data_IF_646025687986
#
_entry.id   IF_646025687986
#
_cell.length_a   1.000
_cell.length_b   1.000
_cell.length_c   1.000
_cell.angle_alpha   90.00
_cell.angle_beta   90.00
_cell.angle_gamma   90.00
#
_symmetry.space_group_name_H-M   'P 1'
#
loop_
_entity.id
_entity.type
_entity.pdbx_description
1 polymer ?
#
# COMPACT_ATOMS: atom_id res chain seq x y z
N UNK A 1 41.62 -11.52 11.65
CA UNK A 1 40.62 -10.39 11.80
C UNK A 1 39.24 -11.76 12.06
N UNK A 2 38.95 -11.82 13.10
CA UNK A 2 37.14 -12.80 13.14
C UNK A 2 36.60 -11.81 12.00
N UNK A 3 35.50 -13.15 11.43
CA UNK A 3 34.58 -12.75 10.63
C UNK A 3 33.56 -11.81 10.87
N UNK A 4 32.69 -11.08 10.94
CA UNK A 4 31.89 -10.67 11.39
C UNK A 4 30.42 -11.72 10.94
N UNK A 5 29.57 -11.81 11.67
CA UNK A 5 28.48 -12.87 11.10
C UNK A 5 27.29 -11.94 10.82
N UNK A 6 27.23 -12.24 9.00
CA UNK A 6 25.68 -11.41 8.38
C UNK A 6 24.93 -11.84 8.94
N UNK A 7 23.89 -10.75 9.37
CA UNK A 7 22.70 -10.82 10.14
C UNK A 7 21.39 -9.34 9.66
N UNK A 8 20.38 -9.92 9.25
CA UNK A 8 19.42 -9.23 8.85
C UNK A 8 18.78 -8.47 10.48
N UNK A 9 18.88 -7.47 10.92
CA UNK A 9 18.18 -6.97 12.12
C UNK A 9 16.34 -7.68 12.27
N UNK A 10 16.27 -7.57 13.06
CA UNK A 10 14.82 -8.23 13.53
C UNK A 10 13.81 -7.00 13.39
N UNK A 11 12.96 -7.10 12.21
CA UNK A 11 11.73 -6.30 11.83
C UNK A 11 12.12 -5.76 10.79
N UNK A 12 13.41 -6.10 10.22
CA UNK A 12 14.06 -5.13 9.23
C UNK A 12 14.05 -6.53 8.51
N UNK A 13 13.59 -6.47 6.52
CA UNK A 13 13.18 -7.21 5.52
C UNK A 13 14.41 -7.20 4.25
N UNK A 14 14.93 -7.89 3.90
CA UNK A 14 15.73 -8.66 2.56
C UNK A 14 15.31 -9.26 2.18
N UNK A 15 14.75 -8.54 0.57
CA UNK A 15 14.40 -9.46 -0.29
C UNK A 15 14.66 -10.25 -1.31
N UNK A 16 14.95 -11.52 -1.68
CA UNK A 16 15.62 -11.76 -2.40
C UNK A 16 15.12 -11.75 -4.28
N UNK A 17 16.33 -11.44 -4.92
CA UNK A 17 15.69 -10.73 -6.04
C UNK A 17 14.77 -10.93 -7.33
N UNK A 18 13.92 -12.40 -7.06
CA UNK A 18 12.86 -12.64 -7.59
C UNK A 18 11.75 -11.82 -7.17
N UNK A 19 11.63 -11.92 -5.51
CA UNK A 19 10.98 -11.64 -4.70
C UNK A 19 11.02 -9.66 -4.54
N UNK A 20 11.93 -9.00 -5.09
CA UNK A 20 12.16 -7.69 -5.23
C UNK A 20 11.50 -7.31 -6.08
N UNK A 21 11.70 -8.26 -7.77
CA UNK A 21 11.28 -7.87 -8.90
C UNK A 21 9.10 -7.77 -8.57
N UNK A 22 8.55 -8.67 -8.15
CA UNK A 22 7.43 -8.43 -7.49
C UNK A 22 7.24 -7.76 -6.85
N UNK A 23 7.83 -7.00 -5.64
CA UNK A 23 7.59 -5.92 -4.95
C UNK A 23 7.50 -4.77 -5.51
N UNK A 24 8.55 -4.61 -6.69
CA UNK A 24 8.52 -3.66 -7.60
C UNK A 24 7.67 -3.03 -8.92
N UNK A 25 6.68 -4.56 -9.04
CA UNK A 25 5.61 -4.89 -9.83
C UNK A 25 4.62 -4.21 -9.02
N UNK A 26 4.31 -4.53 -7.82
CA UNK A 26 3.37 -3.58 -6.95
C UNK A 26 3.57 -2.61 -7.11
N UNK A 27 4.71 -1.66 -6.55
CA UNK A 27 4.55 -0.58 -6.66
C UNK A 27 4.33 0.01 -7.89
N UNK A 28 4.66 -0.40 -8.99
CA UNK A 28 4.06 0.38 -10.48
C UNK A 28 2.97 0.24 -10.92
N UNK A 29 2.30 -0.91 -10.37
CA UNK A 29 1.21 -0.37 -10.34
C UNK A 29 0.04 0.30 -9.43
N UNK A 30 0.32 1.16 -8.63
CA UNK A 30 0.34 1.34 -7.17
C UNK A 30 0.28 2.82 -8.08
N UNK A 31 1.49 3.23 -8.33
CA UNK A 31 2.19 4.90 -8.96
C UNK A 31 1.30 4.94 -10.02
N UNK A 32 1.02 3.85 -11.43
CA UNK A 32 0.48 4.14 -12.39
C UNK A 32 -0.97 4.42 -11.85
N UNK A 33 -1.77 3.81 -10.89
CA UNK A 33 -3.11 3.98 -10.42
C UNK A 33 -3.08 5.54 -9.42
N UNK A 34 -2.64 5.68 -9.15
CA UNK A 34 -2.59 7.45 -8.70
C UNK A 34 -2.37 8.14 -9.37
N UNK A 35 -1.52 7.98 -10.71
CA UNK A 35 -0.97 8.77 -11.87
C UNK A 35 -2.83 9.32 -12.45
N UNK A 36 -3.19 8.28 -12.42
CA UNK A 36 -5.11 8.31 -13.68
C UNK A 36 -5.71 9.03 -12.86
N UNK A 37 -5.48 8.93 -11.36
CA UNK A 37 -6.30 10.31 -10.28
C UNK A 37 -5.65 11.56 -10.16
N UNK A 38 -4.77 11.75 -11.08
CA UNK A 38 -3.95 13.01 -11.19
C UNK A 38 -3.13 13.30 -9.78
N UNK A 39 -2.84 12.55 -9.23
CA UNK A 39 -1.94 12.45 -8.15
C UNK A 39 -0.17 12.74 -8.59
N UNK A 40 0.40 13.53 -8.15
CA UNK A 40 1.71 13.68 -8.69
C UNK A 40 2.51 13.15 -7.77
N UNK A 41 3.87 12.41 -7.96
CA UNK A 41 4.82 11.76 -6.92
C UNK A 41 5.40 13.07 -6.03
N UNK A 42 5.48 12.76 -4.24
CA UNK A 42 6.74 13.35 -3.98
C UNK A 42 7.66 12.37 -3.21
N UNK A 43 8.62 13.19 -2.56
CA UNK A 43 9.54 12.27 -2.03
C UNK A 43 10.42 12.99 -0.71
N UNK A 44 9.75 12.71 0.39
CA UNK A 44 10.12 13.60 1.36
C UNK A 44 11.43 12.97 2.02
N UNK A 45 12.09 13.88 2.78
CA UNK A 45 13.40 12.81 3.14
C UNK A 45 13.11 11.67 4.19
N UNK A 46 13.96 10.76 4.24
CA UNK A 46 13.81 9.79 5.58
C UNK A 46 14.11 10.16 6.58
N UNK A 47 14.92 10.86 7.25
CA UNK A 47 15.89 11.90 8.17
C UNK A 47 14.67 13.43 8.16
N UNK A 48 14.65 14.02 9.49
CA UNK A 48 13.79 14.61 9.76
C UNK A 48 14.60 15.37 11.37
N UNK A 49 14.10 16.83 11.40
CA UNK A 49 14.62 17.18 12.79
C UNK A 49 13.92 16.83 13.72
N UNK A 50 14.29 16.18 14.50
CA UNK A 50 13.10 15.28 15.98
C UNK A 50 12.00 16.43 16.13
N UNK A 51 12.10 17.31 16.27
CA UNK A 51 11.60 18.48 16.80
C UNK A 51 9.78 18.38 15.69
N UNK A 52 10.51 18.21 13.88
CA UNK A 52 9.27 18.48 13.32
C UNK A 52 8.45 16.72 13.11
N UNK A 53 9.13 15.87 13.46
CA UNK A 53 8.21 14.50 13.73
C UNK A 53 7.43 14.80 14.61
N UNK A 54 7.60 14.99 16.32
CA UNK A 54 7.33 15.11 17.30
C UNK A 54 6.05 16.69 17.47
N UNK A 55 5.91 17.19 16.33
CA UNK A 55 5.36 18.81 16.84
C UNK A 55 3.51 18.02 17.43
N UNK A 56 3.44 16.67 17.04
CA UNK A 56 2.27 16.89 17.61
C UNK A 56 2.65 16.48 19.40
N UNK A 57 3.47 15.93 19.29
CA UNK A 57 3.67 15.61 20.49
C UNK A 57 3.00 14.54 21.27
N UNK A 58 3.71 13.69 22.29
CA UNK A 58 2.37 12.44 23.31
C UNK A 58 2.20 11.19 22.81
N UNK A 59 2.10 10.16 23.62
CA UNK A 59 1.40 8.86 23.19
C UNK A 59 2.62 8.41 22.84
N UNK A 60 2.14 6.75 22.13
CA UNK A 60 2.78 5.83 21.33
C UNK A 60 3.51 5.75 20.85
N UNK A 61 3.69 6.83 19.78
CA UNK A 61 4.30 7.44 18.43
C UNK A 61 5.32 7.74 19.36
N UNK A 62 5.68 8.51 20.29
CA UNK A 62 7.12 9.46 20.72
C UNK A 62 7.55 8.27 21.32
N UNK A 63 7.15 6.89 21.69
CA UNK A 63 7.81 5.47 22.19
C UNK A 63 8.32 4.67 21.31
N UNK A 64 7.94 5.04 19.91
CA UNK A 64 8.32 3.78 18.93
C UNK A 64 9.29 4.97 17.36
N UNK A 65 9.12 6.32 17.77
CA UNK A 65 10.10 6.60 16.85
C UNK A 65 11.48 6.40 16.58
N UNK A 66 12.31 6.61 15.54
CA UNK A 66 13.87 6.10 15.99
C UNK A 66 14.44 7.30 15.85
N UNK A 67 14.64 8.42 17.53
CA UNK A 67 15.66 9.15 17.45
C UNK A 67 17.27 9.09 17.41
N UNK A 68 17.93 10.09 17.42
CA UNK A 68 19.18 9.62 17.21
C UNK A 68 20.12 11.06 17.14
N UNK A 69 21.40 11.46 17.46
CA UNK A 69 22.20 12.57 17.46
C UNK A 69 23.40 12.69 16.41
N UNK A 70 23.48 13.70 15.97
CA UNK A 70 24.33 13.88 14.56
C UNK A 70 25.23 15.37 14.62
N UNK A 71 26.31 15.46 15.47
CA UNK A 71 26.85 16.29 15.87
C UNK A 71 25.97 17.30 16.96
N UNK A 72 25.57 18.42 17.13
CA UNK A 72 24.53 18.87 17.69
C UNK A 72 23.35 19.29 17.30
N UNK A 73 22.88 18.35 15.99
CA UNK A 73 21.29 17.86 15.67
C UNK A 73 20.98 17.00 16.25
N UNK A 74 19.30 16.95 16.43
CA UNK A 74 18.60 16.15 17.11
C UNK A 74 17.51 15.71 16.05
N UNK A 75 17.55 14.29 15.66
CA UNK A 75 17.51 13.68 14.58
C UNK A 75 16.53 12.32 14.85
N UNK A 76 15.38 12.21 13.55
CA UNK A 76 15.25 11.30 13.96
C UNK A 76 14.03 10.55 12.25
N UNK A 77 13.94 9.15 11.96
CA UNK A 77 13.54 8.68 10.79
C UNK A 77 11.86 8.99 10.76
N UNK A 78 11.70 8.82 10.17
CA UNK A 78 10.23 9.29 9.47
C UNK A 78 8.89 8.03 9.75
N UNK A 79 7.96 8.16 11.11
CA UNK A 79 6.93 7.47 11.44
C UNK A 79 6.11 6.65 10.41
N UNK A 80 5.47 7.85 9.82
CA UNK A 80 4.77 8.22 9.12
C UNK A 80 4.90 8.95 7.42
N UNK A 81 4.17 9.22 6.25
CA UNK A 81 4.50 9.69 5.06
C UNK A 81 3.79 11.45 5.12
N UNK A 82 2.98 11.16 6.36
CA UNK A 82 1.71 12.24 6.42
C UNK A 82 2.48 13.44 6.96
N UNK A 83 2.88 13.27 8.23
CA UNK A 83 3.30 14.47 9.05
C UNK A 83 4.67 14.95 8.18
N UNK A 84 5.87 13.96 7.35
CA UNK A 84 6.42 15.24 6.31
C UNK A 84 5.91 15.77 5.36
N UNK A 85 4.34 15.08 5.12
CA UNK A 85 4.05 15.95 3.77
C UNK A 85 3.31 17.07 4.57
N UNK A 86 2.66 17.41 5.70
CA UNK A 86 1.70 18.41 6.31
C UNK A 86 3.00 19.89 6.83
N UNK A 87 4.78 19.03 6.39
CA UNK A 87 5.80 20.29 6.82
C UNK A 87 6.09 21.04 5.39
N UNK A 88 6.26 19.76 4.29
CA UNK A 88 6.37 19.99 3.07
C UNK A 88 5.10 20.82 2.44
N UNK A 89 3.95 21.21 2.97
CA UNK A 89 3.25 21.61 2.59
C UNK A 89 3.07 23.23 3.27
N UNK A 90 3.22 23.19 4.26
CA UNK A 90 3.52 24.38 5.05
C UNK A 90 4.74 25.34 4.19
N UNK A 91 6.24 24.17 4.43
CA UNK A 91 6.77 25.24 4.09
C UNK A 91 6.86 25.64 2.46
N UNK A 92 6.24 24.99 1.89
CA UNK A 92 6.00 25.49 0.35
C UNK A 92 4.54 25.93 -0.10
N UNK A 93 3.86 26.52 0.79
CA UNK A 93 2.56 26.69 0.19
C UNK A 93 2.33 27.23 -0.71
N UNK A 94 3.34 28.79 -1.28
CA UNK A 94 3.04 29.68 -2.08
C UNK A 94 3.85 29.33 -3.35
N UNK A 95 4.25 27.76 -3.24
CA UNK A 95 4.83 27.10 -4.60
C UNK A 95 3.63 26.31 -5.05
N UNK A 96 2.69 25.90 -4.48
CA UNK A 96 1.86 24.73 -4.69
C UNK A 96 0.58 25.23 -5.37
N UNK A 97 -0.34 24.21 -6.16
CA UNK A 97 -1.45 24.57 -6.21
C UNK A 97 -2.38 23.60 -5.70
N UNK A 98 -3.60 24.57 -5.11
CA UNK A 98 -4.85 23.65 -4.55
C UNK A 98 -5.76 23.56 -5.20
N UNK A 99 -6.86 22.14 -4.91
CA UNK A 99 -6.40 21.34 -4.08
C UNK A 99 -5.09 20.51 -4.53
N UNK A 100 -4.21 20.37 -3.52
CA UNK A 100 -2.24 19.90 -3.99
C UNK A 100 -2.86 18.09 -3.53
N UNK A 101 -2.69 17.69 -4.85
CA UNK A 101 -2.74 15.98 -5.33
C UNK A 101 -1.79 14.97 -5.08
N UNK A 102 -1.31 14.36 -3.80
CA UNK A 102 0.05 13.83 -3.92
C UNK A 102 0.12 12.40 -3.72
N UNK A 103 1.11 11.71 -4.57
CA UNK A 103 0.89 10.38 -3.80
C UNK A 103 2.72 9.74 -3.37
N UNK A 104 3.00 9.20 -1.85
CA UNK A 104 4.49 8.69 -2.48
C UNK A 104 4.32 7.24 -1.87
N UNK A 105 5.14 6.34 -2.00
CA UNK A 105 5.74 5.63 -2.11
C UNK A 105 7.42 5.07 -1.54
N UNK A 106 7.45 5.02 -0.13
CA UNK A 106 8.30 5.22 0.32
C UNK A 106 8.88 4.57 2.29
N UNK A 107 9.75 4.47 2.51
CA UNK A 107 10.06 3.52 3.76
C UNK A 107 9.83 4.61 5.22
N UNK A 108 9.12 4.08 6.07
CA UNK A 108 8.84 4.57 7.18
C UNK A 108 9.56 3.29 8.63
N UNK A 109 9.75 4.00 9.81
CA UNK A 109 10.38 3.64 10.83
C UNK A 109 9.75 3.17 11.88
N UNK A 110 9.28 2.63 12.72
CA UNK A 110 8.69 2.17 14.10
C UNK A 110 9.18 1.05 14.72
N UNK A 111 9.59 1.76 15.96
CA UNK A 111 10.25 0.80 17.07
C UNK A 111 9.26 0.04 18.00
N UNK A 112 8.10 -0.48 17.04
CA UNK A 112 7.48 -1.85 17.67
C UNK A 112 7.91 -2.96 17.94
N UNK A 113 7.40 -3.44 18.78
CA UNK A 113 7.77 -4.97 18.43
C UNK A 113 7.06 -5.71 17.64
N UNK A 114 8.33 -6.43 16.62
CA UNK A 114 8.46 -7.35 15.18
C UNK A 114 7.39 -8.37 15.01
N UNK A 115 6.44 -8.65 14.73
CA UNK A 115 5.30 -9.72 14.58
C UNK A 115 5.29 -9.76 13.26
N UNK A 116 4.58 -10.98 13.12
CA UNK A 116 3.89 -11.80 12.11
C UNK A 116 3.42 -10.42 10.55
N UNK A 117 3.59 -10.36 9.65
CA UNK A 117 3.64 -8.84 8.61
C UNK A 117 3.61 -7.60 9.44
N UNK A 118 3.99 -7.59 10.57
CA UNK A 118 4.64 -6.19 10.92
C UNK A 118 5.98 -5.60 11.33
N UNK A 119 6.51 -5.23 10.36
CA UNK A 119 7.80 -4.70 10.28
C UNK A 119 8.71 -3.60 11.12
N UNK A 120 9.69 -3.34 11.32
CA UNK A 120 10.32 -1.84 12.18
C UNK A 120 10.59 -0.95 11.10
N UNK A 121 10.63 -1.33 9.72
CA UNK A 121 11.29 -0.78 8.11
C UNK A 121 10.43 -1.43 7.09
N UNK A 122 9.37 -0.52 7.11
CA UNK A 122 7.97 -1.01 6.08
C UNK A 122 7.85 -0.12 5.10
N UNK A 123 7.42 -0.40 3.32
CA UNK A 123 6.98 0.70 2.47
C UNK A 123 5.56 1.12 3.09
N UNK A 124 5.02 2.60 3.22
CA UNK A 124 3.90 2.69 2.77
C UNK A 124 3.98 3.26 1.22
N UNK A 125 2.36 3.37 0.24
CA UNK A 125 2.02 4.12 -0.09
C UNK A 125 0.71 4.39 -0.08
N UNK A 126 1.03 6.02 0.12
CA UNK A 126 0.33 6.84 0.44
C UNK A 126 -0.11 7.70 -0.39
N UNK A 127 -1.38 8.30 -0.68
CA UNK A 127 -1.94 8.97 -1.40
C UNK A 127 -2.83 10.41 -0.27
N UNK A 128 -2.97 11.61 -0.94
CA UNK A 128 -3.49 12.86 0.10
C UNK A 128 -3.81 13.81 -0.96
N UNK A 129 -5.17 14.48 -0.33
CA UNK A 129 -5.52 15.69 -1.35
C UNK A 129 -5.64 16.63 -0.25
N UNK A 130 -4.72 17.91 -0.52
CA UNK A 130 -4.88 18.79 0.32
C UNK A 130 -5.43 20.04 -0.20
N UNK A 131 -6.49 20.52 0.42
CA UNK A 131 -7.18 21.89 0.24
C UNK A 131 -6.60 23.34 1.39
N UNK A 132 -6.95 23.95 0.36
CA UNK A 132 -6.92 25.15 1.07
C UNK A 132 -8.18 26.46 1.27
N UNK A 133 -7.79 26.61 3.07
CA UNK A 133 -9.09 27.10 3.43
C UNK A 133 -10.19 25.75 3.44
N UNK A 134 -10.75 25.21 2.92
CA UNK A 134 -11.43 24.43 2.42
C UNK A 134 -11.54 22.90 1.56
N UNK A 135 -11.54 21.75 1.68
CA UNK A 135 -11.57 20.45 1.15
C UNK A 135 -13.37 20.11 0.80
N UNK A 136 -13.68 20.33 -0.25
CA UNK A 136 -14.67 19.18 -1.03
C UNK A 136 -15.43 18.15 -0.06
N UNK A 137 -16.63 17.69 0.45
CA UNK A 137 -16.84 16.33 0.45
C UNK A 137 -16.76 15.45 -0.44
N UNK A 138 -16.46 15.63 -1.97
CA UNK A 138 -16.46 14.74 -2.75
C UNK A 138 -15.08 14.22 -3.01
N UNK A 139 -14.10 14.56 -2.48
CA UNK A 139 -12.58 14.55 -2.21
C UNK A 139 -12.90 13.07 -1.43
N UNK A 140 -13.12 13.06 -0.65
CA UNK A 140 -13.64 12.02 0.84
C UNK A 140 -14.30 11.08 0.05
N UNK A 141 -15.17 10.75 -0.89
CA UNK A 141 -16.37 10.20 -1.60
C UNK A 141 -15.53 9.68 -2.80
N UNK A 142 -14.37 10.06 -3.65
CA UNK A 142 -13.39 9.39 -4.27
C UNK A 142 -12.33 8.84 -3.86
N UNK A 143 -11.45 8.93 -2.39
CA UNK A 143 -10.89 7.96 -2.06
C UNK A 143 -11.20 6.51 -1.67
N UNK A 144 -12.25 5.83 -1.60
CA UNK A 144 -12.98 4.53 -1.63
C UNK A 144 -12.86 4.11 -3.35
N UNK A 145 -12.98 4.74 -4.25
CA UNK A 145 -12.92 4.42 -5.75
C UNK A 145 -11.51 4.37 -5.98
N UNK A 146 -10.46 5.14 -5.89
CA UNK A 146 -9.23 4.98 -5.95
C UNK A 146 -8.57 3.75 -5.48
N UNK A 147 -9.52 3.17 -3.97
CA UNK A 147 -8.95 2.29 -3.03
C UNK A 147 -9.38 0.70 -4.10
N UNK A 148 -10.40 1.19 -4.45
CA UNK A 148 -11.03 -0.23 -5.60
C UNK A 148 -10.48 -0.67 -6.86
N UNK A 149 -10.18 0.91 -7.35
CA UNK A 149 -9.48 0.35 -8.63
C UNK A 149 -7.40 0.02 -7.91
N UNK A 150 -7.07 0.51 -7.33
CA UNK A 150 -5.99 -0.32 -6.94
C UNK A 150 -6.05 -1.39 -6.29
N UNK A 151 -7.10 -2.13 -5.90
CA UNK A 151 -6.65 -3.28 -5.46
C UNK A 151 -7.36 -4.44 -6.73
N UNK A 152 -7.96 -3.66 -7.74
CA UNK A 152 -8.45 -4.57 -8.42
C UNK A 152 -7.67 -4.47 -9.51
N UNK A 153 -7.05 -3.81 -9.89
CA UNK A 153 -5.60 -3.95 -10.54
C UNK A 153 -4.43 -4.50 -10.10
N UNK A 154 -4.46 -4.59 -8.93
CA UNK A 154 -3.51 -5.75 -8.24
C UNK A 154 -3.57 -7.00 -8.60
N UNK A 155 -5.40 -7.14 -8.79
CA UNK A 155 -5.74 -8.51 -9.01
C UNK A 155 -6.44 -9.09 -7.88
N UNK A 156 -6.58 -8.09 -6.60
CA UNK A 156 -7.73 -8.57 -5.65
C UNK A 156 -9.00 -7.78 -5.75
N UNK A 157 -10.04 -8.83 -5.53
CA UNK A 157 -11.31 -8.66 -5.56
C UNK A 157 -11.88 -9.21 -4.65
N UNK A 158 -11.63 -9.63 -3.75
CA UNK A 158 -12.70 -10.11 -2.12
C UNK A 158 -12.10 -9.34 -1.36
N UNK A 159 -12.24 -7.73 -1.27
CA UNK A 159 -11.94 -7.48 -0.20
C UNK A 159 -13.19 -5.93 -0.02
N UNK A 160 -13.36 -5.60 1.28
CA UNK A 160 -14.37 -4.92 1.63
C UNK A 160 -13.83 -3.40 1.99
N UNK A 161 -14.24 -2.23 1.54
CA UNK A 161 -13.48 -0.62 2.33
C UNK A 161 -14.87 -0.81 2.99
N UNK A 162 -14.58 -0.03 4.78
CA UNK A 162 -15.50 -0.19 5.22
C UNK A 162 -15.18 1.47 5.78
N UNK A 163 -16.06 2.14 5.98
CA UNK A 163 -16.11 3.63 5.79
C UNK A 163 -17.33 4.25 6.98
N UNK A 164 -17.05 5.21 7.77
CA UNK A 164 -17.61 5.54 8.86
C UNK A 164 -17.29 7.38 9.16
N UNK A 165 -17.53 8.33 9.78
CA UNK A 165 -17.02 8.96 10.58
C UNK A 165 -17.22 9.71 11.46
N UNK A 166 -15.46 10.44 12.20
CA UNK A 166 -15.89 11.13 13.04
C UNK A 166 -16.82 11.65 14.24
N UNK A 167 -17.24 12.49 13.76
CA UNK A 167 -18.17 12.92 13.93
C UNK A 167 -19.61 12.47 14.22
N UNK A 168 -19.98 11.93 13.57
CA UNK A 168 -21.22 10.60 14.21
C UNK A 168 -20.76 9.85 15.33
N UNK A 169 -19.79 9.54 15.67
CA UNK A 169 -19.62 8.68 16.93
C UNK A 169 -19.40 9.93 17.92
N UNK A 170 -18.50 11.27 17.32
CA UNK A 170 -18.04 11.90 18.72
C UNK A 170 -19.47 12.70 18.68
N UNK A 171 -20.75 13.29 17.73
CA UNK A 171 -21.96 13.69 18.47
C UNK A 171 -22.60 12.59 18.77
N UNK A 172 -22.66 11.06 18.38
CA UNK A 172 -23.65 9.66 19.20
C UNK A 172 -22.76 10.31 20.87
N UNK A 173 -21.95 10.05 21.19
CA UNK A 173 -21.12 9.84 22.53
C UNK A 173 -21.92 11.54 23.64
N UNK A 174 -21.89 12.39 22.74
CA UNK A 174 -22.20 13.73 23.33
C UNK A 174 -23.61 13.10 23.67
N UNK A 175 -24.63 13.07 22.75
CA UNK A 175 -26.14 12.83 22.71
C UNK A 175 -26.19 11.75 24.06
N UNK A 176 -25.10 10.88 24.42
CA UNK A 176 -25.32 9.83 25.80
C UNK A 176 -24.63 10.80 26.71
N UNK A 177 -24.08 11.93 26.77
CA UNK A 177 -23.16 12.64 27.89
C UNK A 177 -22.01 12.30 28.63
N UNK A 178 -21.11 11.58 26.91
CA UNK A 178 -20.01 10.41 27.46
C UNK A 178 -18.35 11.03 26.70
N UNK A 179 -18.90 12.09 26.55
CA UNK A 179 -18.00 12.98 25.55
C UNK A 179 -16.40 12.54 26.42
N UNK A 180 -16.30 13.01 27.73
CA UNK A 180 -14.92 12.78 27.92
C UNK A 180 -14.66 11.01 28.56
N UNK A 181 -15.53 10.00 28.31
CA UNK A 181 -15.05 8.67 28.40
C UNK A 181 -14.68 8.28 26.99
N UNK A 182 -15.56 9.04 26.13
CA UNK A 182 -15.52 8.67 24.74
C UNK A 182 -14.32 7.65 24.47
N UNK A 183 -13.00 8.07 24.51
CA UNK A 183 -11.75 7.56 23.90
C UNK A 183 -11.55 6.11 24.45
N UNK A 184 -12.04 5.77 26.26
CA UNK A 184 -12.34 4.10 26.89
C UNK A 184 -13.31 3.61 26.20
N UNK A 185 -14.34 4.53 26.01
CA UNK A 185 -15.16 3.53 25.44
C UNK A 185 -15.19 2.80 24.45
N UNK A 186 -14.96 3.95 23.17
CA UNK A 186 -14.15 2.98 21.58
C UNK A 186 -12.90 2.03 22.31
N UNK A 187 -11.87 2.00 22.95
CA UNK A 187 -10.95 1.11 22.92
C UNK A 187 -11.66 -0.18 23.89
N UNK A 188 -12.89 0.11 24.38
CA UNK A 188 -13.43 -1.31 24.77
C UNK A 188 -14.25 -2.26 23.92
N UNK A 189 -15.02 -1.20 22.82
CA UNK A 189 -15.94 -1.59 22.28
C UNK A 189 -14.83 -2.08 20.77
N UNK A 190 -13.49 -1.81 21.05
CA UNK A 190 -12.81 -2.37 19.72
C UNK A 190 -12.13 -3.74 20.05
N UNK A 191 -12.27 -4.39 21.55
CA UNK A 191 -12.60 -5.64 21.76
C UNK A 191 -13.77 -6.64 21.57
N UNK A 192 -14.77 -6.24 20.38
CA UNK A 192 -16.04 -6.62 20.65
C UNK A 192 -15.80 -8.19 19.57
N UNK A 193 -15.27 -7.79 18.90
CA UNK A 193 -14.85 -9.42 18.09
C UNK A 193 -14.53 -10.47 18.73
N UNK A 194 -13.47 -9.87 19.59
CA UNK A 194 -12.47 -10.96 20.47
C UNK A 194 -12.58 -11.43 21.65
N UNK A 195 -13.95 -10.21 22.48
CA UNK A 195 -14.74 -11.23 23.39
C UNK A 195 -16.09 -11.09 23.77
N UNK A 196 -16.81 -10.28 22.93
CA UNK A 196 -18.10 -10.39 22.72
C UNK A 196 -19.03 -9.90 23.32
N UNK A 197 -19.78 -9.20 23.11
CA UNK A 197 -21.05 -8.22 23.50
C UNK A 197 -21.33 -8.55 25.11
N UNK A 198 -21.21 -9.25 25.55
CA UNK A 198 -21.67 -9.32 27.03
C UNK A 198 -20.54 -8.80 27.71
N UNK A 199 -19.35 -9.62 27.55
CA UNK A 199 -17.81 -8.94 27.86
C UNK A 199 -17.73 -7.61 27.89
N UNK A 200 -17.90 -6.88 26.53
CA UNK A 200 -18.25 -5.59 26.28
C UNK A 200 -18.43 -4.45 27.15
N UNK A 201 -19.81 -5.46 27.18
CA UNK A 201 -20.85 -4.30 28.29
C UNK A 201 -20.73 -4.24 29.80
N UNK A 202 -19.99 -5.20 30.21
CA UNK A 202 -19.58 -5.61 31.33
C UNK A 202 -18.12 -4.74 31.73
N UNK A 203 -17.65 -4.51 30.94
CA UNK A 203 -16.53 -3.66 30.75
C UNK A 203 -17.20 -2.10 30.68
N UNK A 204 -17.35 -1.86 29.59
CA UNK A 204 -18.35 -0.45 29.52
C UNK A 204 -18.97 -0.10 30.62
N UNK A 205 -19.89 -0.96 31.98
CA UNK A 205 -20.21 -0.36 33.09
C UNK A 205 -18.96 -0.32 33.66
N UNK A 206 -18.58 -1.31 34.11
CA UNK A 206 -17.42 -1.54 35.54
C UNK A 206 -16.22 -0.83 35.27
N UNK A 207 -16.04 0.01 34.24
CA UNK A 207 -14.38 0.34 33.66
C UNK A 207 -14.59 1.88 33.16
N UNK A 208 -15.99 1.58 32.10
CA UNK A 208 -15.99 3.22 31.37
C UNK A 208 -16.65 4.31 32.17
N UNK A 209 -17.22 3.91 33.61
CA UNK A 209 -18.27 4.79 34.28
C UNK A 209 -19.66 4.85 33.49
N UNK A 210 -19.50 4.03 32.35
CA UNK A 210 -21.38 3.88 31.66
C UNK A 210 -22.26 3.54 32.47
N UNK A 211 -23.23 4.08 32.40
CA UNK A 211 -24.35 3.19 32.69
C UNK A 211 -24.82 1.88 31.75
N UNK A 212 -25.78 1.04 32.29
CA UNK A 212 -26.50 -0.14 31.81
C UNK A 212 -27.45 0.66 30.40
N UNK A 213 -27.73 1.17 30.21
CA UNK A 213 -29.14 1.63 29.12
C UNK A 213 -27.94 2.34 28.49
N UNK A 214 -26.45 3.29 28.56
CA UNK A 214 -25.72 3.70 27.84
C UNK A 214 -24.90 2.70 26.78
N UNK A 215 -24.65 1.61 28.15
CA UNK A 215 -24.03 0.62 27.33
C UNK A 215 -25.12 -0.64 25.90
N UNK A 216 -26.02 -0.69 26.99
CA UNK A 216 -27.17 -1.40 25.69
C UNK A 216 -27.06 -0.26 24.44
N UNK A 217 -27.37 0.95 24.53
CA UNK A 217 -27.70 2.09 23.70
C UNK A 217 -26.11 2.18 22.35
N UNK A 218 -25.02 1.72 22.85
CA UNK A 218 -23.87 1.76 22.67
C UNK A 218 -23.51 0.63 22.13
N UNK A 219 -23.91 -0.29 22.52
CA UNK A 219 -24.32 -1.88 21.26
C UNK A 219 -24.92 -1.97 20.41
N UNK A 220 -26.09 -1.18 20.64
CA UNK A 220 -27.12 -1.16 19.72
C UNK A 220 -26.74 -0.45 18.76
N UNK A 221 -25.85 0.70 18.61
CA UNK A 221 -25.28 1.85 17.65
C UNK A 221 -24.56 0.92 16.88
N UNK A 222 -23.56 0.58 17.71
CA UNK A 222 -22.52 0.13 16.91
C UNK A 222 -22.90 -1.53 16.18
N UNK A 223 -23.89 -2.58 16.57
CA UNK A 223 -23.98 -3.47 15.82
C UNK A 223 -25.26 -3.48 14.82
N UNK A 224 -25.48 -2.17 14.39
CA UNK A 224 -26.63 -1.85 13.69
C UNK A 224 -26.24 -2.70 12.60
N UNK A 225 -27.74 -3.60 12.23
CA UNK A 225 -27.77 -5.03 11.10
C UNK A 225 -28.07 -3.88 9.90
N UNK A 226 -27.37 -4.15 8.66
CA UNK A 226 -28.11 -4.09 7.22
C UNK A 226 -27.01 -3.34 6.47
N UNK A 227 -27.74 -2.75 5.12
CA UNK A 227 -27.06 -2.32 4.38
C UNK A 227 -26.26 -1.22 4.56
N UNK A 228 -25.64 -0.72 4.28
CA UNK A 228 -25.23 0.81 4.19
C UNK A 228 -26.33 1.54 4.13
N UNK A 229 -27.31 1.48 3.23
CA UNK A 229 -28.86 2.65 3.12
C UNK A 229 -29.47 1.89 4.68
N UNK A 230 -29.80 1.11 5.45
CA UNK A 230 -30.24 0.52 5.95
C UNK A 230 -29.86 1.82 7.70
N UNK A 231 -28.34 0.88 7.75
CA UNK A 231 -27.33 2.22 8.74
C UNK A 231 -27.96 3.52 8.66
N UNK A 232 -27.90 4.37 7.23
CA UNK A 232 -28.17 5.42 7.61
C UNK A 232 -29.45 6.12 7.60
N UNK A 233 -30.35 5.12 7.94
CA UNK A 233 -31.93 5.38 7.99
C UNK A 233 -31.50 4.76 9.47
N UNK A 234 -31.49 4.19 10.27
CA UNK A 234 -31.13 4.24 11.46
C UNK A 234 -30.26 5.29 11.84
N UNK A 235 -29.35 5.84 11.60
CA UNK A 235 -28.78 6.80 12.16
C UNK A 235 -29.25 8.20 12.20
N UNK A 236 -30.75 8.24 11.33
CA UNK A 236 -31.72 9.80 11.22
C UNK A 236 -32.58 9.56 12.73
N UNK A 237 -32.55 8.84 13.22
CA UNK A 237 -33.12 8.66 14.59
C UNK A 237 -32.53 9.50 15.97
N UNK A 238 -31.25 9.92 15.45
CA UNK A 238 -30.50 10.89 16.02
C UNK A 238 -30.30 12.16 15.70
N UNK A 239 -31.34 12.52 14.41
CA UNK A 239 -30.78 13.68 13.78
C UNK A 239 -31.26 14.66 14.40
N UNK A 240 -31.30 15.94 14.75
CA UNK A 240 -31.81 17.19 15.49
C UNK A 240 -31.36 16.94 17.05
N UNK A 241 -30.32 16.02 17.32
CA UNK A 241 -29.76 15.93 18.66
C UNK A 241 -28.44 16.76 19.34
N UNK A 242 -27.82 16.23 18.21
CA UNK A 242 -26.37 16.99 18.03
C UNK A 242 -26.38 17.84 16.78
N UNK A 243 -25.41 18.70 16.62
CA UNK A 243 -25.09 19.69 15.30
C UNK A 243 -24.02 18.55 14.64
N UNK A 244 -22.68 18.06 15.50
CA UNK A 244 -21.73 17.37 14.93
C UNK A 244 -22.61 16.44 14.50
N UNK A 245 -22.95 15.55 14.91
CA UNK A 245 -23.73 14.47 14.76
C UNK A 245 -24.26 14.86 13.51
N UNK A 246 -25.38 15.27 13.65
CA UNK A 246 -26.01 16.22 12.06
C UNK A 246 -24.97 15.95 10.49
N UNK A 247 -24.35 16.96 10.62
CA UNK A 247 -22.93 17.29 10.10
C UNK A 247 -22.11 15.89 9.67
N UNK A 248 -21.48 15.02 10.43
CA UNK A 248 -21.10 13.91 10.14
C UNK A 248 -21.54 12.73 9.72
N UNK A 249 -23.26 12.74 9.63
CA UNK A 249 -24.38 11.93 8.54
C UNK A 249 -24.44 12.54 8.04
N UNK A 250 -24.35 13.69 7.64
CA UNK A 250 -24.83 14.29 6.09
C UNK A 250 -23.57 14.42 5.19
N UNK A 251 -22.39 14.38 5.76
CA UNK A 251 -20.62 14.01 5.15
C UNK A 251 -21.02 12.38 4.63
N UNK A 252 -21.54 11.71 5.56
CA UNK A 252 -21.25 10.14 5.37
C UNK A 252 -22.21 9.91 4.56
N UNK A 253 -23.22 10.31 4.42
CA UNK A 253 -24.59 10.42 3.39
C UNK A 253 -23.89 10.40 2.07
N UNK A 254 -23.30 11.46 1.93
CA UNK A 254 -22.94 12.11 0.97
C UNK A 254 -21.95 11.31 -0.15
N UNK A 255 -20.75 10.70 1.10
CA UNK A 255 -19.55 9.52 0.95
C UNK A 255 -20.21 8.92 0.58
N UNK A 256 -21.09 7.73 0.99
CA UNK A 256 -21.54 6.44 0.63
C UNK A 256 -22.13 6.59 -0.66
N UNK A 257 -23.66 7.55 -0.67
CA UNK A 257 -24.55 7.93 -2.00
C UNK A 257 -23.48 7.87 -3.60
N UNK A 258 -22.13 8.76 -2.95
CA UNK A 258 -21.46 8.74 -4.57
C UNK A 258 -20.35 7.17 -5.35
N UNK A 259 -20.26 6.62 -3.89
CA UNK A 259 -19.07 5.63 -4.18
C UNK A 259 -19.49 4.36 -5.75
N UNK A 260 -21.57 4.23 -5.90
CA UNK A 260 -21.66 3.60 -6.85
C UNK A 260 -21.30 4.47 -8.34
N UNK A 261 -21.68 5.91 -8.17
CA UNK A 261 -21.12 6.66 -9.25
C UNK A 261 -19.74 6.74 -9.88
N UNK A 262 -19.02 6.54 -8.45
CA UNK A 262 -17.26 6.60 -8.83
C UNK A 262 -17.39 4.76 -9.65
N UNK A 263 -18.01 3.99 -9.29
CA UNK A 263 -17.85 2.56 -10.08
C UNK A 263 -17.72 1.76 -8.90
N UNK A 264 -17.87 1.58 -7.99
CA UNK A 264 -17.41 1.14 -6.27
C UNK A 264 -18.64 0.11 -6.34
N UNK A 265 -18.36 -0.85 -6.50
CA UNK A 265 -19.57 -2.08 -6.54
C UNK A 265 -20.05 -2.15 -5.06
N UNK A 266 -21.54 -2.32 -4.32
CA UNK A 266 -22.03 -2.75 -3.23
C UNK A 266 -21.07 -3.59 -2.45
N UNK A 267 -20.99 -4.61 -3.02
CA UNK A 267 -20.46 -5.80 -1.94
C UNK A 267 -18.69 -5.31 -1.76
N UNK A 268 -18.06 -4.13 -2.21
CA UNK A 268 -16.78 -4.05 -1.65
C UNK A 268 -16.90 -2.87 -0.99
N UNK A 269 -17.90 -1.96 -0.62
CA UNK A 269 -18.42 -1.21 0.33
C UNK A 269 -19.06 -1.59 1.42
N UNK A 270 -18.48 -1.00 2.83
CA UNK A 270 -19.95 -0.90 3.75
C UNK A 270 -19.68 0.21 4.45
N UNK A 271 -20.48 0.79 5.50
CA UNK A 271 -20.85 1.75 6.55
C UNK A 271 -20.60 0.73 7.43
N UNK A 272 -19.47 1.12 8.27
CA UNK A 272 -19.30 0.23 9.59
C UNK A 272 -19.00 1.45 10.77
N UNK A 273 -20.00 1.12 11.65
CA UNK A 273 -19.78 1.72 12.85
C UNK A 273 -18.54 1.51 13.95
N UNK A 274 -18.31 0.77 13.85
CA UNK A 274 -17.19 0.11 14.94
C UNK A 274 -15.90 0.69 14.45
N UNK A 275 -15.55 1.07 13.09
CA UNK A 275 -14.69 1.75 12.91
C UNK A 275 -14.26 3.03 13.39
N UNK A 276 -13.44 3.53 14.21
CA UNK A 276 -12.63 4.59 14.49
C UNK A 276 -11.48 4.42 14.82
N UNK A 277 -10.66 3.38 14.72
CA UNK A 277 -9.43 3.34 14.59
C UNK A 277 -8.60 4.23 13.15
N UNK A 278 -7.62 5.29 13.36
CA UNK A 278 -6.90 5.58 12.63
C UNK A 278 -5.37 6.52 13.93
N UNK A 279 -5.46 7.17 13.13
CA UNK A 279 -3.87 8.04 13.45
C UNK A 279 -5.28 9.38 14.72
N UNK A 280 -4.64 9.93 15.61
CA UNK A 280 -5.39 10.42 16.17
C UNK A 280 -5.40 11.90 15.60
N UNK A 281 -5.09 12.15 14.50
CA UNK A 281 -5.27 13.72 14.07
C UNK A 281 -6.71 13.04 12.62
N UNK A 282 -7.45 12.18 12.59
CA UNK A 282 -8.50 12.07 11.91
C UNK A 282 -9.24 13.47 12.09
N UNK A 283 -10.30 13.87 11.74
CA UNK A 283 -11.44 14.54 11.88
C UNK A 283 -12.68 14.57 11.36
N UNK A 284 -12.85 13.80 10.30
CA UNK A 284 -14.28 13.28 9.63
C UNK A 284 -14.35 11.82 9.30
N UNK A 285 -14.50 11.93 7.73
CA UNK A 285 -14.39 10.42 7.45
C UNK A 285 -13.56 9.32 7.78
N UNK A 286 -13.35 8.23 7.97
CA UNK A 286 -12.60 7.52 7.84
C UNK A 286 -12.69 5.94 7.19
N UNK A 287 -11.53 5.54 6.53
CA UNK A 287 -11.84 4.47 6.04
C UNK A 287 -10.93 3.04 6.40
N UNK A 288 -11.24 1.91 6.51
CA UNK A 288 -10.07 0.62 6.86
C UNK A 288 -10.78 0.03 5.80
N UNK A 289 -9.57 -0.79 5.29
CA UNK A 289 -9.70 -1.78 4.12
C UNK A 289 -9.32 -3.36 4.67
N UNK A 290 -10.30 -4.26 4.42
CA UNK A 290 -9.48 -6.01 5.01
C UNK A 290 -10.03 -6.64 3.97
N UNK A 291 -9.52 -8.05 3.63
CA UNK A 291 -9.57 -8.73 2.68
C UNK A 291 -10.50 -10.00 3.64
N UNK A 292 -11.51 -10.26 2.74
CA UNK A 292 -12.74 -11.13 2.83
C UNK A 292 -12.49 -12.45 3.28
N UNK A 293 -11.21 -13.09 3.04
CA UNK A 293 -11.04 -14.31 2.74
C UNK A 293 -9.87 -14.74 3.91
N UNK A 294 -9.17 -13.67 4.78
CA UNK A 294 -7.89 -13.44 5.30
C UNK A 294 -8.73 -12.33 6.30
N UNK A 295 -9.52 -12.48 7.09
CA UNK A 295 -9.83 -11.43 8.17
C UNK A 295 -9.22 -11.55 9.47
N UNK A 296 -7.96 -12.27 9.49
CA UNK A 296 -7.19 -12.67 10.50
C UNK A 296 -5.87 -11.55 10.55
N UNK A 297 -5.88 -10.91 8.62
CA UNK A 297 -4.87 -10.42 8.81
C UNK A 297 -4.91 -8.38 9.08
N UNK A 298 -6.49 -8.53 9.14
CA UNK A 298 -7.08 -6.79 9.84
C UNK A 298 -6.90 -5.71 8.57
N UNK A 299 -6.67 -5.00 9.15
CA UNK A 299 -6.62 -3.61 8.05
C UNK A 299 -5.30 -4.30 7.02
N UNK A 300 -5.33 -3.52 5.82
CA UNK A 300 -4.27 -3.78 4.51
C UNK A 300 -4.16 -2.20 4.11
N UNK A 301 -5.17 -1.30 4.23
CA UNK A 301 -5.53 0.08 3.99
C UNK A 301 -5.85 0.84 4.84
N UNK A 302 -5.83 2.11 5.34
CA UNK A 302 -6.69 2.65 5.91
C UNK A 302 -6.22 4.38 5.83
N UNK A 303 -6.77 4.93 6.13
CA UNK A 303 -7.23 6.39 6.14
C UNK A 303 -8.42 7.33 6.89
N UNK A 304 -7.99 8.54 5.91
CA UNK A 304 -9.59 9.56 6.89
C UNK A 304 -9.20 11.22 6.60
N UNK A 305 -10.24 11.80 6.75
CA UNK A 305 -10.04 13.31 6.90
C UNK A 305 -9.38 13.98 7.74
N UNK A 306 -8.43 14.47 7.67
CA UNK A 306 -7.69 15.58 9.11
C UNK A 306 -7.32 17.10 8.76
N UNK A 307 -7.97 17.76 9.35
CA UNK A 307 -8.16 19.14 8.98
C UNK A 307 -6.88 20.11 9.83
N UNK A 308 -6.28 19.47 11.04
CA UNK A 308 -5.54 20.63 11.65
C UNK A 308 -4.19 19.86 12.08
N UNK A 309 -3.64 19.28 11.03
CA UNK A 309 -2.06 18.56 10.81
C UNK A 309 -1.24 19.62 10.15
N UNK A 310 -1.44 20.35 9.71
CA UNK A 310 -1.01 21.41 9.03
C UNK A 310 -0.57 22.53 10.24
N UNK A 311 -1.44 22.73 11.22
CA UNK A 311 -1.61 23.70 12.04
C UNK A 311 -0.10 23.74 13.18
N UNK A 312 0.81 22.85 13.06
CA UNK A 312 1.59 22.94 13.75
C UNK A 312 3.19 23.37 13.12
N UNK A 313 2.93 23.73 11.65
CA UNK A 313 3.96 24.38 11.04
C UNK A 313 3.56 25.38 10.23
N UNK A 314 2.21 25.97 10.37
CA UNK A 314 1.39 27.35 9.64
C UNK A 314 0.09 27.58 10.47
N UNK A 315 -0.08 29.03 10.22
CA UNK A 315 -1.15 29.54 10.86
C UNK A 315 -2.19 29.15 9.56
N UNK A 316 -2.00 28.62 8.23
CA UNK A 316 -3.24 28.56 7.42
C UNK A 316 -3.84 27.11 7.76
N UNK A 317 -5.12 26.98 7.29
CA UNK A 317 -6.32 26.03 7.42
C UNK A 317 -5.88 25.09 6.35
N UNK A 318 -5.41 24.04 6.14
CA UNK A 318 -4.80 22.91 5.17
C UNK A 318 -5.84 21.94 5.47
N UNK A 319 -6.75 21.51 4.85
CA UNK A 319 -7.56 20.13 5.52
C UNK A 319 -7.19 19.51 4.36
N UNK A 320 -7.10 17.98 4.63
CA UNK A 320 -6.56 17.03 4.08
C UNK A 320 -7.66 15.97 4.22
N UNK A 321 -7.53 14.67 2.99
CA UNK A 321 -7.63 13.50 3.08
C UNK A 321 -7.09 12.78 2.12
N UNK A 322 -6.95 11.79 2.99
CA UNK A 322 -6.19 10.51 2.17
C UNK A 322 -6.13 9.00 3.17
N UNK A 323 -5.20 8.40 2.11
CA UNK A 323 -4.82 6.81 2.60
C UNK A 323 -3.71 6.44 2.73
N UNK A 324 -3.24 5.23 3.27
CA UNK A 324 -2.13 4.79 3.56
C UNK A 324 -2.02 2.98 3.41
N UNK A 325 -1.73 2.87 2.03
CA UNK A 325 -1.29 1.48 1.74
C UNK A 325 -0.12 0.79 2.81
N UNK A 326 -0.30 -0.19 3.65
CA UNK A 326 0.65 -0.66 4.41
C UNK A 326 1.64 -2.05 3.40
N UNK A 327 2.10 -1.67 2.54
CA UNK A 327 2.48 -2.00 1.22
C UNK A 327 3.68 -3.60 1.90
N UNK A 328 4.48 -3.07 2.66
CA UNK A 328 5.16 -4.37 2.84
C UNK A 328 4.43 -5.54 3.89
N UNK A 329 3.81 -5.39 4.12
CA UNK A 329 2.53 -5.83 4.77
C UNK A 329 1.74 -6.69 4.00
N UNK A 330 1.04 -6.04 3.03
CA UNK A 330 0.36 -6.45 2.13
C UNK A 330 0.94 -7.41 0.68
N UNK A 331 2.33 -6.98 0.75
CA UNK A 331 3.36 -8.25 0.06
C UNK A 331 3.61 -9.54 0.41
N UNK A 332 4.12 -9.16 2.03
CA UNK A 332 3.91 -10.06 2.53
C UNK A 332 2.94 -11.41 3.04
N UNK A 333 1.82 -10.48 3.00
CA UNK A 333 0.62 -11.73 3.36
C UNK A 333 0.36 -12.52 1.83
N UNK A 334 0.81 -11.60 0.94
CA UNK A 334 0.14 -12.30 -0.68
C UNK A 334 1.21 -13.37 -0.69
N UNK A 335 2.63 -13.08 -0.58
CA UNK A 335 3.25 -14.17 -0.39
C UNK A 335 2.92 -15.56 -0.03
N UNK A 336 2.78 -15.62 2.22
CA UNK A 336 2.19 -16.36 2.38
C UNK A 336 1.34 -17.17 2.18
N UNK A 337 0.17 -16.56 1.27
CA UNK A 337 -1.02 -16.83 1.29
C UNK A 337 -0.94 -17.70 -0.25
N UNK A 338 0.42 -17.25 -1.02
CA UNK A 338 0.52 -18.19 -2.59
C UNK A 338 -0.47 -17.35 -3.36
N UNK A 339 -0.50 -16.10 -3.25
CA UNK A 339 -1.66 -15.24 -3.82
C UNK A 339 -0.63 -14.40 -6.06
N UNK A 340 0.23 -14.20 -5.28
CA UNK A 340 0.99 -14.08 -6.09
C UNK A 340 1.53 -15.21 -7.56
N UNK A 341 1.08 -14.58 -8.52
CA UNK A 341 0.97 -15.38 -9.67
C UNK A 341 2.59 -15.72 -10.21
N UNK A 342 2.69 -17.30 -10.80
CA UNK A 342 3.88 -17.97 -10.68
C UNK A 342 3.79 -17.25 -12.65
N UNK A 343 3.09 -16.63 -12.94
CA UNK A 343 3.01 -16.31 -14.32
C UNK A 343 4.35 -14.75 -14.27
N UNK A 344 4.53 -14.10 -13.10
CA UNK A 344 5.19 -13.16 -13.04
C UNK A 344 6.65 -13.13 -13.36
N UNK A 345 7.12 -12.69 -14.57
CA UNK A 345 8.59 -12.97 -14.79
C UNK A 345 9.68 -12.02 -13.76
N UNK A 346 10.15 -12.51 -13.23
CA UNK A 346 11.27 -12.61 -12.36
C UNK A 346 12.46 -12.61 -12.59
N UNK A 347 12.83 -13.36 -13.79
CA UNK A 347 13.91 -13.57 -14.31
C UNK A 347 14.94 -11.90 -14.84
N UNK A 348 16.36 -11.84 -14.36
CA UNK A 348 16.89 -10.64 -14.53
C UNK A 348 17.31 -10.09 -15.74
N UNK A 349 16.70 -11.80 -16.94
CA UNK A 349 16.80 -11.48 -18.41
C UNK A 349 15.76 -11.73 -19.19
N UNK A 350 15.72 -11.75 -20.09
CA UNK A 350 14.33 -11.86 -21.22
C UNK A 350 15.16 -13.49 -22.13
N UNK A 351 16.29 -13.38 -22.79
CA UNK A 351 17.37 -13.88 -22.96
C UNK A 351 18.73 -13.87 -22.38
N UNK A 352 19.31 -14.98 -22.59
CA UNK A 352 20.78 -15.20 -22.18
C UNK A 352 21.68 -15.81 -23.59
N UNK A 353 22.94 -15.26 -23.72
CA UNK A 353 23.84 -15.22 -24.84
C UNK A 353 24.58 -15.92 -24.58
N UNK A 354 25.17 -17.41 -24.89
CA UNK A 354 26.19 -18.36 -24.99
C UNK A 354 26.82 -18.07 -26.16
N UNK A 355 27.94 -17.23 -25.86
CA UNK A 355 28.96 -17.32 -27.13
C UNK A 355 29.94 -18.95 -26.65
N UNK A 356 30.03 -19.38 -28.13
CA UNK A 356 30.30 -20.57 -28.18
C UNK A 356 32.03 -20.55 -29.20
N UNK A 357 32.20 -19.40 -28.67
CA UNK A 357 33.44 -18.96 -29.79
C UNK A 357 34.45 -18.02 -28.70
N UNK A 358 36.23 -18.22 -28.74
CA UNK A 358 36.77 -17.14 -28.21
C UNK A 358 36.78 -15.74 -28.69
N UNK A 359 36.37 -15.53 -29.95
CA UNK A 359 35.80 -14.07 -30.38
C UNK A 359 34.82 -13.80 -30.02
N UNK A 360 34.12 -12.50 -28.96
CA UNK A 360 32.71 -12.65 -28.28
C UNK A 360 31.93 -11.19 -29.37
N UNK A 361 33.02 -10.64 -30.04
CA UNK A 361 32.72 -9.78 -31.47
C UNK A 361 31.32 -9.67 -31.45
N UNK A 362 30.44 -10.82 -32.04
CA UNK A 362 29.23 -11.13 -32.63
C UNK A 362 28.51 -11.42 -31.67
N UNK A 363 28.57 -11.88 -30.42
CA UNK A 363 27.63 -12.12 -29.42
C UNK A 363 27.34 -10.84 -28.87
N UNK A 364 28.38 -9.82 -28.70
CA UNK A 364 28.13 -8.19 -28.24
C UNK A 364 27.30 -7.42 -28.83
N UNK A 365 27.71 -7.38 -30.43
CA UNK A 365 26.81 -7.08 -31.46
C UNK A 365 24.79 -7.34 -31.14
N UNK A 366 24.72 -8.81 -30.99
CA UNK A 366 23.87 -9.34 -30.95
C UNK A 366 22.83 -8.83 -29.60
N UNK A 367 23.93 -8.58 -28.41
CA UNK A 367 23.10 -8.24 -27.38
C UNK A 367 22.80 -7.03 -27.55
N UNK A 368 23.77 -6.20 -28.07
CA UNK A 368 23.66 -4.90 -28.65
C UNK A 368 22.18 -4.70 -29.41
N UNK A 369 22.07 -5.50 -30.65
CA UNK A 369 20.52 -5.27 -31.25
C UNK A 369 19.38 -5.87 -30.78
N UNK A 370 19.61 -6.53 -29.66
CA UNK A 370 18.70 -7.15 -28.91
C UNK A 370 18.00 -6.17 -27.97
N UNK A 371 19.14 -5.56 -27.17
CA UNK A 371 18.47 -4.67 -26.29
C UNK A 371 18.16 -3.54 -26.66
N UNK A 372 18.60 -3.04 -27.92
CA UNK A 372 18.05 -1.44 -28.81
C UNK A 372 16.15 -2.27 -29.38
N UNK A 373 16.21 -3.77 -29.80
CA UNK A 373 14.94 -4.25 -29.92
C UNK A 373 14.36 -4.46 -28.41
N UNK A 374 14.88 -3.94 -27.06
CA UNK A 374 13.96 -3.34 -26.41
C UNK A 374 13.39 -4.43 -24.97
N UNK A 375 14.79 -5.57 -25.41
CA UNK A 375 14.74 -6.80 -24.52
C UNK A 375 16.05 -6.64 -23.34
N UNK A 376 15.79 -7.45 -22.52
CA UNK A 376 16.79 -7.53 -21.24
C UNK A 376 17.62 -8.53 -21.87
N UNK A 377 18.77 -8.29 -21.62
CA UNK A 377 19.42 -9.23 -22.25
C UNK A 377 20.75 -9.29 -22.03
N UNK A 378 21.28 -10.40 -21.35
CA UNK A 378 22.64 -11.20 -20.63
C UNK A 378 23.44 -11.54 -21.62
N UNK A 379 24.73 -11.26 -21.41
CA UNK A 379 25.64 -11.85 -22.54
C UNK A 379 26.47 -13.13 -21.06
N UNK A 380 26.56 -14.12 -21.44
CA UNK A 380 27.28 -15.02 -20.53
C UNK A 380 29.16 -14.81 -20.61
N UNK A 381 29.90 -14.11 -20.32
CA UNK A 381 31.63 -14.56 -20.27
C UNK A 381 32.36 -15.19 -19.73
N UNK A 382 31.72 -16.01 -18.97
CA UNK A 382 32.56 -16.95 -18.17
C UNK A 382 32.73 -18.49 -18.66
N UNK A 383 34.11 -18.80 -18.77
CA UNK A 383 34.58 -19.88 -19.54
C UNK A 383 34.22 -20.96 -18.42
N UNK A 384 33.18 -21.63 -18.74
CA UNK A 384 32.18 -22.64 -17.83
C UNK A 384 31.98 -23.60 -18.71
N UNK A 385 31.97 -25.52 -18.55
CA UNK A 385 30.87 -26.13 -19.18
C UNK A 385 29.66 -25.65 -19.22
N UNK A 386 29.82 -26.11 -20.80
CA UNK A 386 28.63 -26.10 -21.20
C UNK A 386 26.69 -26.34 -20.70
N UNK A 387 27.05 -27.31 -19.95
CA UNK A 387 25.64 -27.80 -18.61
C UNK A 387 25.95 -26.65 -17.95
N UNK A 388 26.95 -25.81 -17.13
CA UNK A 388 27.00 -25.20 -16.31
C UNK A 388 26.15 -23.90 -16.48
N UNK A 389 26.65 -23.11 -17.74
CA UNK A 389 25.69 -22.51 -18.87
C UNK A 389 24.77 -22.10 -18.63
N UNK A 390 24.00 -23.65 -19.28
CA UNK A 390 22.40 -23.40 -19.00
C UNK A 390 22.06 -23.79 -17.68
N UNK A 391 22.62 -24.63 -16.74
CA UNK A 391 21.90 -24.31 -15.51
C UNK A 391 22.29 -23.37 -14.99
N UNK A 392 22.66 -22.22 -15.00
CA UNK A 392 22.86 -20.40 -15.28
C UNK A 392 21.20 -19.91 -15.60
N UNK A 393 21.58 -20.39 -16.73
CA UNK A 393 19.99 -19.53 -16.74
C UNK A 393 18.53 -20.26 -16.58
N UNK A 394 18.65 -21.59 -16.34
CA UNK A 394 17.95 -22.38 -15.86
C UNK A 394 17.43 -21.97 -13.99
N UNK A 395 18.03 -22.08 -13.84
CA UNK A 395 18.55 -21.23 -12.07
C UNK A 395 17.96 -19.82 -11.72
N UNK A 396 18.18 -18.91 -13.13
CA UNK A 396 17.97 -17.53 -12.54
C UNK A 396 16.39 -17.93 -13.91
N UNK A 397 15.72 -18.34 -14.44
CA UNK A 397 14.50 -18.77 -14.72
C UNK A 397 14.31 -17.68 -15.97
N UNK A 398 15.70 -17.99 -16.62
CA UNK A 398 15.92 -16.76 -17.96
C UNK A 398 14.91 -17.65 -18.81
N UNK A 399 14.21 -17.20 -19.63
CA UNK A 399 12.97 -17.99 -20.30
C UNK A 399 13.80 -18.44 -21.79
N UNK A 400 14.77 -17.59 -22.28
CA UNK A 400 15.35 -18.15 -23.72
C UNK A 400 16.48 -17.95 -23.89
N UNK A 401 17.33 -18.67 -24.66
CA UNK A 401 19.13 -19.11 -24.69
C UNK A 401 19.37 -18.65 -25.85
N UNK A 402 20.30 -18.09 -26.44
CA UNK A 402 20.71 -17.98 -27.54
C UNK A 402 21.82 -18.87 -27.79
N UNK A 403 23.06 -20.06 -28.28
CA UNK A 403 23.76 -20.42 -28.54
C UNK A 403 24.44 -19.47 -30.22
N UNK A 404 25.35 -19.15 -29.87
CA UNK A 404 26.19 -18.16 -31.06
C UNK A 404 27.43 -19.11 -31.39
N UNK A 405 27.75 -19.93 -32.09
CA UNK A 405 28.92 -20.55 -32.39
C UNK A 405 29.78 -20.34 -33.82
N UNK A 406 30.57 -20.75 -34.13
CA UNK A 406 30.75 -20.09 -35.19
C UNK A 406 30.43 -20.23 -36.61
N UNK A 407 29.25 -21.57 -36.94
CA UNK A 407 28.12 -21.81 -38.64
C UNK A 407 27.41 -20.83 -37.64
N UNK A 408 27.11 -21.00 -37.11
CA UNK A 408 25.65 -19.73 -36.33
C UNK A 408 25.99 -18.35 -37.21
N UNK A 409 27.02 -17.90 -36.87
CA UNK A 409 28.02 -16.74 -37.35
C UNK A 409 28.20 -16.19 -38.92
N UNK A 410 28.21 -18.08 -39.14
CA UNK A 410 28.82 -17.67 -40.94
C UNK A 410 27.66 -17.45 -41.31
N UNK A 411 26.60 -18.36 -41.15
CA UNK A 411 25.23 -18.23 -42.05
C UNK A 411 24.48 -17.50 -40.93
N UNK A 412 24.88 -16.02 -40.50
CA UNK A 412 24.04 -14.99 -40.18
C UNK A 412 23.24 -15.70 -39.26
N UNK A 413 22.52 -16.70 -38.48
CA UNK A 413 21.33 -17.09 -37.85
C UNK A 413 21.56 -17.21 -36.57
N UNK A 414 21.15 -17.36 -35.18
CA UNK A 414 21.32 -18.16 -34.21
C UNK A 414 20.29 -19.31 -33.33
N UNK A 415 20.86 -20.23 -32.48
CA UNK A 415 20.57 -21.14 -32.29
C UNK A 415 19.88 -20.38 -30.83
N UNK A 416 18.37 -20.19 -31.27
CA UNK A 416 17.08 -19.81 -29.94
C UNK A 416 16.52 -20.81 -29.19
N UNK A 417 17.04 -21.15 -27.60
CA UNK A 417 16.43 -22.00 -27.11
C UNK A 417 15.30 -21.78 -26.09
N UNK A 418 13.69 -21.99 -26.29
CA UNK A 418 12.72 -21.84 -25.00
C UNK A 418 13.26 -22.88 -24.17
N UNK A 419 13.50 -22.23 -23.19
CA UNK A 419 13.64 -22.91 -21.79
C UNK A 419 12.43 -23.21 -20.85
N UNK A 420 11.39 -22.81 -21.82
CA UNK A 420 10.05 -23.39 -21.04
C UNK A 420 9.61 -24.76 -21.81
N UNK A 421 9.57 -24.61 -22.97
CA UNK A 421 9.18 -25.59 -23.70
C UNK A 421 10.53 -26.63 -24.28
N UNK A 422 11.49 -26.16 -24.41
CA UNK A 422 12.54 -27.52 -24.74
C UNK A 422 12.95 -26.96 -26.60
N UNK A 423 11.81 -26.35 -26.63
CA UNK A 423 11.99 -25.90 -28.45
C UNK A 423 13.41 -25.36 -28.24
N UNK A 424 13.79 -25.94 -29.52
CA UNK A 424 15.21 -25.29 -30.15
C UNK A 424 15.47 -24.99 -31.69
N UNK A 425 15.75 -23.77 -32.25
CA UNK A 425 15.20 -23.34 -33.81
C UNK A 425 16.63 -22.58 -34.21
N UNK A 426 17.28 -22.58 -35.44
CA UNK A 426 18.26 -21.95 -35.91
C UNK A 426 17.51 -20.76 -36.87
N UNK A 427 17.38 -19.97 -36.26
CA UNK A 427 16.69 -18.55 -36.83
C UNK A 427 17.55 -17.16 -36.74
N UNK A 428 16.94 -16.13 -37.41
CA UNK A 428 17.51 -15.10 -37.98
C UNK A 428 17.68 -14.29 -36.52
N UNK A 429 18.65 -13.48 -36.47
CA UNK A 429 18.41 -12.59 -35.50
C UNK A 429 17.32 -11.40 -35.29
N UNK A 430 17.03 -10.92 -36.50
CA UNK A 430 15.67 -10.23 -36.28
C UNK A 430 14.54 -11.26 -35.70
N UNK A 431 14.47 -12.54 -36.06
CA UNK A 431 13.31 -13.34 -35.59
C UNK A 431 13.78 -13.97 -34.77
N UNK A 432 14.46 -14.35 -34.02
CA UNK A 432 14.68 -14.24 -32.75
C UNK A 432 14.41 -13.16 -31.41
N UNK A 433 14.49 -11.79 -31.93
CA UNK A 433 13.83 -10.62 -31.00
C UNK A 433 12.50 -10.89 -31.42
N UNK A 434 12.47 -10.88 -32.42
CA UNK A 434 10.04 -10.82 -32.76
C UNK A 434 9.77 -11.40 -31.62
N UNK A 435 10.18 -13.20 -31.86
CA UNK A 435 10.20 -14.32 -31.26
C UNK A 435 9.96 -13.88 -29.78
N UNK A 436 10.80 -13.73 -29.21
CA UNK A 436 11.21 -13.26 -27.53
C UNK A 436 10.66 -12.07 -27.30
N UNK A 437 10.59 -11.23 -27.95
CA UNK A 437 9.45 -10.08 -28.06
C UNK A 437 7.87 -10.32 -27.42
N UNK A 438 7.58 -11.12 -28.61
CA UNK A 438 5.97 -11.35 -28.69
C UNK A 438 5.76 -12.65 -27.28
N UNK A 439 6.79 -13.19 -27.12
CA UNK A 439 6.46 -14.41 -25.76
C UNK A 439 6.93 -13.39 -24.33
N UNK A 440 7.34 -12.56 -24.52
CA UNK A 440 7.59 -11.66 -23.21
C UNK A 440 6.49 -10.94 -22.81
N UNK A 441 5.91 -10.41 -24.02
CA UNK A 441 5.00 -9.59 -24.26
C UNK A 441 3.28 -10.47 -23.41
N UNK A 442 3.24 -11.77 -23.89
CA UNK A 442 2.19 -12.57 -23.59
C UNK A 442 2.49 -12.90 -22.20
N UNK A 443 3.32 -12.86 -21.81
CA UNK A 443 3.42 -13.74 -19.97
C UNK A 443 3.63 -12.36 -19.34
N UNK A 444 3.72 -10.94 -19.75
CA UNK A 444 3.36 -9.63 -19.09
C UNK A 444 2.23 -9.59 -18.72
N UNK A 445 1.71 -9.62 -20.10
CA UNK A 445 -0.03 -9.72 -19.68
C UNK A 445 -0.56 -10.06 -19.11
N UNK A 446 -0.18 -11.26 -17.99
CA UNK A 446 -0.79 -12.01 -16.85
C UNK A 446 -1.03 -10.84 -16.03
N UNK A 447 -2.08 -11.56 -15.15
CA UNK A 447 -2.69 -10.09 -14.01
C UNK A 447 -0.87 -10.86 -12.59
N UNK A 448 -0.72 -10.04 -11.86
CA UNK A 448 0.24 -9.64 -11.10
C UNK A 448 -0.15 -11.20 -9.76
N UNK A 449 -1.47 -11.00 -9.17
CA UNK A 449 -1.80 -12.09 -8.47
C UNK A 449 -2.95 -13.46 -9.18
N UNK A 450 -2.62 -14.48 -8.66
CA UNK A 450 -3.22 -15.86 -9.26
C UNK A 450 -4.60 -15.11 -9.01
N UNK A 451 -5.75 -15.89 -10.00
CA UNK A 451 -7.43 -15.75 -10.13
C UNK A 451 -7.77 -16.31 -8.58
N UNK A 452 -8.26 -16.12 -8.34
CA UNK A 452 -8.82 -16.62 -7.34
C UNK A 452 -10.29 -17.54 -7.38
#
# INVERSE_FOLDING_TARGET
MDKIKPRTLSGFMELQPDKQVQMDKMRAVLAETYARYGFTPLDTPAIEAAEVLLAKGGGETEKQIYRFTKGESDLALRFDLTVPLAKYVAANYGQLTFPFRRYQIGKVWRGERAQRGRFREFYQADIDIIGDGALDILNEAEIPAIIYDTFTRLGLHRFRIRVNNRKVLNGFFTILGLSEQAGDVLRTIDKLDKIGADKVRALLTDTCGVTVEQADEILRFIACPGTSADKLAFLEQYRGRNETFDTGLDELRTVVGYLPAFGVPEENFELDLTIERGLDYYTGTVYETVLLDHPEVGSICSGGRYDDLAGYYTNKSLPGVGISIGLTRLFYILQEQNMISDAVLTAPADVLILPMTDDLSAAVSLASMLRAGGLRVQLYSEKKKFKAKIGYADKLGIPFVIFLGEDEIAQNVCALKNMVTGVQEAVTQAAALETIRAEIARRTAGALLRES
#
